data_IF_295114214059
#
_entry.id   IF_295114214059
#
_cell.length_a   1.000
_cell.length_b   1.000
_cell.length_c   1.000
_cell.angle_alpha   90.00
_cell.angle_beta   90.00
_cell.angle_gamma   90.00
#
_symmetry.space_group_name_H-M   'P 1'
#
loop_
_entity.id
_entity.type
_entity.pdbx_description
1 polymer ?
#
# COMPACT_ATOMS: atom_id res chain seq x y z
N UNK A 1 -1.46 16.29 17.91
CA UNK A 1 -2.03 15.96 16.68
C UNK A 1 -1.12 14.79 16.86
N UNK A 2 -1.21 13.46 16.56
CA UNK A 2 -0.38 11.92 16.59
C UNK A 2 0.00 12.06 15.35
N UNK A 3 0.48 12.80 14.63
CA UNK A 3 1.46 12.68 12.95
C UNK A 3 2.51 11.23 13.14
N UNK A 4 1.62 10.05 13.39
CA UNK A 4 2.94 9.32 13.62
C UNK A 4 2.24 8.12 13.94
N UNK A 5 1.34 7.77 13.98
CA UNK A 5 0.50 6.07 14.72
C UNK A 5 -0.19 5.43 13.65
N UNK A 6 -0.21 5.91 12.29
CA UNK A 6 -0.83 5.34 11.62
C UNK A 6 -0.97 5.65 10.10
N UNK A 7 0.41 5.66 9.55
CA UNK A 7 0.66 6.68 7.86
C UNK A 7 1.96 5.25 7.64
N UNK A 8 1.67 4.73 6.27
CA UNK A 8 3.23 4.92 5.77
C UNK A 8 4.21 5.89 5.82
N UNK A 9 5.24 5.34 5.64
CA UNK A 9 6.61 5.65 5.22
C UNK A 9 6.39 6.83 4.10
N UNK A 10 6.40 5.74 3.44
CA UNK A 10 6.30 6.09 1.35
C UNK A 10 5.18 5.06 0.79
N UNK A 11 4.80 5.44 -0.12
CA UNK A 11 3.80 5.12 -1.39
C UNK A 11 4.79 4.69 -2.58
N UNK A 12 4.39 3.31 -3.01
CA UNK A 12 5.21 3.00 -4.21
C UNK A 12 3.65 2.52 -5.49
N UNK A 13 3.87 3.59 -6.35
CA UNK A 13 3.00 3.94 -7.23
C UNK A 13 3.61 3.41 -9.18
N UNK A 14 2.99 2.49 -9.14
CA UNK A 14 3.09 1.72 -11.05
C UNK A 14 3.70 3.15 -11.75
N UNK A 15 4.36 3.21 -12.62
CA UNK A 15 4.95 4.36 -13.76
C UNK A 15 3.83 3.89 -14.72
N UNK A 16 3.39 2.52 -15.24
CA UNK A 16 2.62 2.29 -16.04
C UNK A 16 1.13 2.31 -15.88
N UNK A 17 0.82 2.24 -14.89
CA UNK A 17 -0.55 2.29 -14.30
C UNK A 17 -1.48 3.16 -13.27
N UNK A 18 -0.46 3.97 -12.82
CA UNK A 18 -0.74 5.15 -11.80
C UNK A 18 -1.02 4.14 -10.83
N UNK A 19 -1.39 2.80 -10.39
CA UNK A 19 -1.81 2.46 -9.09
C UNK A 19 -1.05 2.34 -7.69
N UNK A 20 -1.53 1.97 -7.00
CA UNK A 20 -0.34 1.36 -5.64
C UNK A 20 0.06 0.32 -6.11
N UNK A 21 1.28 -0.07 -6.05
CA UNK A 21 1.93 -1.29 -5.70
C UNK A 21 2.21 -1.80 -4.59
N UNK A 22 2.66 -1.13 -3.65
CA UNK A 22 3.47 -1.08 -2.75
C UNK A 22 3.27 -0.20 -1.61
N UNK A 23 4.04 -0.35 -0.45
CA UNK A 23 4.06 0.66 0.67
C UNK A 23 5.50 0.74 1.01
N UNK A 24 6.10 1.49 2.13
CA UNK A 24 6.97 1.30 3.37
C UNK A 24 6.42 1.54 4.32
N UNK A 25 6.83 0.72 5.28
CA UNK A 25 6.36 0.95 6.77
C UNK A 25 7.83 0.40 7.82
N UNK A 26 7.82 1.67 8.50
CA UNK A 26 8.96 0.91 9.75
C UNK A 26 10.21 0.69 8.68
N UNK A 27 10.29 1.47 7.85
CA UNK A 27 11.24 1.24 7.34
C UNK A 27 11.85 -0.23 6.25
N UNK A 28 10.61 -0.81 6.66
CA UNK A 28 10.50 -2.30 5.27
C UNK A 28 9.62 -1.56 4.07
N UNK A 29 9.65 -2.95 3.53
CA UNK A 29 9.34 -3.07 2.04
C UNK A 29 7.90 -3.97 2.21
N UNK A 30 7.09 -3.61 1.27
CA UNK A 30 5.47 -4.61 1.79
C UNK A 30 5.47 -4.17 0.51
N UNK A 31 4.63 -5.15 -0.59
CA UNK A 31 4.15 -5.46 -1.89
C UNK A 31 2.79 -5.29 -1.93
N UNK A 32 1.99 -4.84 -2.40
CA UNK A 32 0.65 -5.24 -2.38
C UNK A 32 0.10 -6.11 -3.01
N UNK A 33 -0.40 -7.31 -2.88
CA UNK A 33 -1.00 -8.07 -3.25
C UNK A 33 -2.74 -7.93 -3.69
N UNK A 34 -2.81 -7.88 -4.99
CA UNK A 34 -4.42 -7.86 -4.96
C UNK A 34 -5.27 -8.82 -4.56
N UNK A 35 -6.29 -8.51 -3.25
CA UNK A 35 -7.34 -9.50 -2.58
C UNK A 35 -8.09 -9.83 -3.89
N UNK A 36 -8.29 -10.76 -4.57
CA UNK A 36 -9.39 -11.11 -5.49
C UNK A 36 -10.81 -10.90 -4.30
N UNK A 37 -11.45 -9.78 -4.53
CA UNK A 37 -12.75 -9.78 -4.11
C UNK A 37 -13.54 -11.35 -4.77
N UNK A 38 -13.79 -12.24 -3.80
CA UNK A 38 -14.40 -13.37 -4.12
C UNK A 38 -15.83 -12.44 -4.14
N UNK A 39 -16.16 -12.13 -5.10
CA UNK A 39 -17.76 -11.71 -5.56
C UNK A 39 -18.45 -12.65 -4.42
N UNK A 40 -19.02 -11.71 -3.31
CA UNK A 40 -19.91 -12.44 -2.25
C UNK A 40 -21.14 -12.83 -2.92
N UNK A 41 -21.91 -13.71 -3.22
CA UNK A 41 -22.61 -14.57 -3.45
C UNK A 41 -23.73 -13.97 -2.40
#
# INVERSE_FOLDING_TARGET
MKTGDNTFDDIYISKETGKVVGVMLDGRDYKLVPIKQEDGE
#
